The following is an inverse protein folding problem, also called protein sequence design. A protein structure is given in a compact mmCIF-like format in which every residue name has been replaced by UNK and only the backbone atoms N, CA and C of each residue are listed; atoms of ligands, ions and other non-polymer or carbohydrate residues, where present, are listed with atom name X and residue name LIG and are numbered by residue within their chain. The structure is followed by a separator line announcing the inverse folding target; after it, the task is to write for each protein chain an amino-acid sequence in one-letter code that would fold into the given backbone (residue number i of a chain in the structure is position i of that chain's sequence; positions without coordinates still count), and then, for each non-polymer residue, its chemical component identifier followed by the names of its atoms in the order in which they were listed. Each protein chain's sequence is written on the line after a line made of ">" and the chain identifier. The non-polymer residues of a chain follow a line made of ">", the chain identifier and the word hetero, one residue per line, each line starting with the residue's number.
data_IF_001157143356
#
_entry.id   IF_001157143356
#
_cell.length_a   1.000
_cell.length_b   1.000
_cell.length_c   1.000
_cell.angle_alpha   90.00
_cell.angle_beta   90.00
_cell.angle_gamma   90.00
#
_symmetry.space_group_name_H-M   'P 1'
#
loop_
_entity.id
_entity.type
_entity.pdbx_description
1 polymer ?
#
# COMPACT_ATOMS: atom_id res chain seq x y z
N UNK A 1 48.61 36.58 20.97
CA UNK A 1 46.86 36.99 20.83
C UNK A 1 46.44 35.81 20.12
N UNK A 2 45.62 35.24 20.55
CA UNK A 2 44.71 34.30 19.98
C UNK A 2 43.28 34.77 19.72
N UNK A 3 43.09 34.38 18.18
CA UNK A 3 42.17 34.69 17.69
C UNK A 3 41.62 33.05 16.65
N UNK A 4 41.09 32.51 17.51
CA UNK A 4 40.51 31.12 17.04
C UNK A 4 39.30 31.23 16.78
N UNK A 5 38.57 31.63 16.18
CA UNK A 5 37.15 32.34 15.94
C UNK A 5 36.24 31.11 16.00
N UNK A 6 36.19 29.98 17.01
CA UNK A 6 35.00 28.85 17.34
C UNK A 6 33.96 29.03 17.02
N UNK A 7 33.69 29.13 15.73
CA UNK A 7 31.71 28.85 15.38
C UNK A 7 31.49 27.36 15.22
N UNK A 8 31.05 26.66 15.81
CA UNK A 8 30.35 25.41 15.85
C UNK A 8 29.45 25.10 14.59
N UNK A 9 29.79 24.15 13.90
CA UNK A 9 29.15 23.63 12.64
C UNK A 9 27.70 23.65 13.34
N UNK A 10 26.40 23.96 12.60
CA UNK A 10 25.29 23.33 12.13
C UNK A 10 24.44 22.93 11.33
N UNK A 11 24.39 22.10 10.25
CA UNK A 11 23.78 21.35 8.95
C UNK A 11 22.78 21.37 9.72
N UNK A 12 21.66 22.61 10.28
CA UNK A 12 20.25 22.96 10.60
C UNK A 12 19.25 22.16 9.36
N UNK A 13 18.64 21.26 9.42
CA UNK A 13 17.46 20.93 9.45
C UNK A 13 16.83 20.61 7.84
N UNK A 14 17.33 19.26 7.84
CA UNK A 14 16.18 18.38 6.97
C UNK A 14 15.75 18.72 5.29
N UNK A 15 16.56 18.10 4.38
CA UNK A 15 15.93 17.19 3.19
C UNK A 15 14.71 16.32 3.64
N UNK A 16 14.01 17.12 3.27
CA UNK A 16 12.55 16.88 3.45
C UNK A 16 12.22 16.51 1.99
N UNK A 17 13.16 15.11 1.66
CA UNK A 17 12.37 14.39 0.50
C UNK A 17 11.06 14.32 0.20
N UNK A 18 11.32 15.28 -0.49
CA UNK A 18 10.03 15.42 -1.10
C UNK A 18 8.95 14.37 -1.71
N UNK A 19 8.39 13.36 -0.42
CA UNK A 19 8.00 12.32 -1.62
C UNK A 19 6.77 12.41 -2.11
N UNK A 20 6.70 12.80 -3.25
CA UNK A 20 5.53 12.57 -3.87
C UNK A 20 4.41 11.45 -4.00
N UNK A 21 3.47 12.21 -3.12
CA UNK A 21 2.56 10.85 -2.96
C UNK A 21 0.69 10.65 -4.19
N UNK A 22 0.78 10.29 -4.86
CA UNK A 22 -0.39 9.85 -6.17
C UNK A 22 -1.77 9.75 -4.75
N UNK A 23 -2.26 10.62 -4.63
CA UNK A 23 -3.47 10.25 -3.69
C UNK A 23 -4.70 10.73 -4.85
N UNK A 24 -6.01 9.93 -4.25
CA UNK A 24 -7.51 10.37 -5.14
C UNK A 24 -7.81 11.67 -4.34
N UNK A 25 -8.66 12.09 -4.55
CA UNK A 25 -9.37 13.45 -4.13
C UNK A 25 -10.00 13.29 -2.32
N UNK A 26 -10.60 11.48 -2.33
CA UNK A 26 -10.99 10.91 -1.45
C UNK A 26 -10.03 11.24 0.22
N UNK A 27 -8.57 10.87 -0.52
CA UNK A 27 -7.62 10.66 0.28
C UNK A 27 -7.20 12.22 0.60
N UNK A 28 -7.01 12.82 -0.35
CA UNK A 28 -7.04 14.39 0.10
C UNK A 28 -7.95 14.96 1.04
N UNK A 29 -9.57 14.59 0.73
CA UNK A 29 -10.32 15.07 1.68
C UNK A 29 -10.09 14.49 3.14
N UNK A 30 -9.60 13.28 3.15
CA UNK A 30 -9.26 12.56 4.37
C UNK A 30 -7.84 13.11 5.40
N UNK A 31 -6.94 13.37 4.67
CA UNK A 31 -5.72 14.57 4.91
C UNK A 31 -6.34 15.69 5.51
N UNK A 32 -6.74 16.52 4.78
CA UNK A 32 -7.89 17.79 5.43
C UNK A 32 -8.21 17.23 6.80
N UNK A 33 -9.06 16.80 7.25
CA UNK A 33 -9.92 16.29 8.09
C UNK A 33 -9.08 15.18 9.04
N UNK A 34 -8.02 14.84 8.74
CA UNK A 34 -6.82 14.51 10.08
C UNK A 34 -6.17 15.01 10.34
N UNK A 35 -5.94 16.32 9.69
CA UNK A 35 -5.13 17.72 10.48
C UNK A 35 -6.30 18.39 11.23
N UNK A 36 -7.65 19.14 11.04
CA UNK A 36 -8.38 19.86 11.34
C UNK A 36 -8.57 18.80 12.84
N UNK A 37 -8.72 17.44 12.79
CA UNK A 37 -9.03 16.75 13.97
C UNK A 37 -7.63 16.56 14.59
N UNK A 38 -6.22 16.73 14.01
CA UNK A 38 -5.11 16.94 15.47
C UNK A 38 -5.26 18.31 15.83
N UNK A 39 -5.58 19.16 15.21
CA UNK A 39 -5.99 20.40 15.65
C UNK A 39 -6.65 20.70 16.58
N UNK A 40 -7.94 19.78 17.09
CA UNK A 40 -8.48 19.63 17.89
C UNK A 40 -10.10 20.70 17.27
N UNK A 41 -9.59 21.21 15.87
CA UNK A 41 -10.71 22.40 15.56
C UNK A 41 -11.98 21.11 15.01
N UNK A 42 -12.51 20.16 14.71
CA UNK A 42 -13.47 19.21 14.36
C UNK A 42 -13.36 17.90 15.41
N UNK A 43 -14.49 17.61 15.39
CA UNK A 43 -15.15 16.65 16.83
C UNK A 43 -14.60 15.36 15.50
N UNK A 44 -15.00 13.83 16.19
CA UNK A 44 -14.88 12.46 15.39
C UNK A 44 -16.37 12.32 14.98
N UNK A 45 -17.07 13.42 15.44
CA UNK A 45 -18.65 13.02 15.13
C UNK A 45 -19.06 13.57 13.61
N UNK A 46 -18.37 15.29 13.65
CA UNK A 46 -18.45 15.94 12.53
C UNK A 46 -17.36 15.62 11.18
N UNK A 47 -16.59 15.01 11.56
CA UNK A 47 -15.62 14.17 10.43
C UNK A 47 -16.12 13.44 9.91
N UNK A 48 -17.61 12.00 10.61
CA UNK A 48 -18.21 10.93 10.20
C UNK A 48 -19.13 11.79 9.27
N UNK A 49 -19.90 13.09 9.58
CA UNK A 49 -20.93 13.47 8.48
C UNK A 49 -20.10 14.11 7.48
N UNK A 50 -18.89 14.51 7.59
CA UNK A 50 -18.69 15.16 6.52
C UNK A 50 -17.61 13.78 5.18
N UNK A 51 -17.27 12.95 5.65
CA UNK A 51 -16.75 12.08 4.89
C UNK A 51 -17.76 10.86 4.86
N UNK A 52 -18.67 10.51 5.30
CA UNK A 52 -19.95 9.40 4.86
C UNK A 52 -19.40 8.13 5.34
N UNK A 53 -18.37 8.16 6.10
CA UNK A 53 -17.76 7.18 6.96
C UNK A 53 -18.06 6.81 8.77
N UNK A 54 -18.13 5.47 9.05
CA UNK A 54 -18.36 5.16 10.16
C UNK A 54 -17.35 5.89 11.04
N UNK A 55 -17.60 6.36 12.88
CA UNK A 55 -16.72 6.32 13.70
C UNK A 55 -15.57 5.56 13.72
N UNK A 56 -15.78 4.26 13.79
CA UNK A 56 -14.59 3.33 13.55
C UNK A 56 -13.64 3.32 12.35
N UNK A 57 -14.25 3.94 11.39
CA UNK A 57 -13.59 4.01 10.39
C UNK A 57 -12.46 5.93 10.57
N UNK A 58 -13.39 6.48 11.03
CA UNK A 58 -12.33 7.53 11.15
C UNK A 58 -11.51 7.72 12.19
N UNK A 59 -11.58 6.69 13.56
CA UNK A 59 -10.38 6.27 14.26
C UNK A 59 -9.68 5.64 13.73
N UNK A 60 -9.49 4.83 12.82
CA UNK A 60 -8.85 3.80 12.52
C UNK A 60 -7.70 5.12 11.41
N UNK A 61 -8.43 5.83 10.45
CA UNK A 61 -7.47 6.88 9.41
C UNK A 61 -6.53 7.58 10.39
N UNK A 62 -7.23 8.00 11.63
CA UNK A 62 -6.60 9.27 13.09
C UNK A 62 -5.74 8.37 13.49
N UNK A 63 -5.60 6.38 13.44
CA UNK A 63 -4.57 6.04 14.27
C UNK A 63 -3.48 5.66 12.92
N UNK A 64 -4.00 5.77 11.89
CA UNK A 64 -2.75 5.33 10.79
C UNK A 64 -2.11 6.91 10.25
N UNK A 65 -2.38 8.02 11.04
CA UNK A 65 -2.19 9.28 10.54
C UNK A 65 -1.25 9.56 11.71
N UNK A 66 -1.26 9.13 12.44
CA UNK A 66 -0.60 9.06 14.12
C UNK A 66 0.82 8.85 13.95
N UNK A 67 2.09 9.15 14.29
CA UNK A 67 2.95 8.85 14.14
C UNK A 67 3.59 7.81 15.04
N UNK A 68 2.97 7.68 16.19
CA UNK A 68 3.30 6.29 17.30
C UNK A 68 2.52 5.16 17.00
N UNK A 69 2.56 4.63 16.10
CA UNK A 69 2.34 3.04 15.75
C UNK A 69 2.67 2.35 14.47
N UNK A 70 3.63 1.36 14.74
CA UNK A 70 4.20 0.37 14.01
C UNK A 70 4.92 1.13 12.40
N UNK A 71 4.11 2.32 11.46
CA UNK A 71 5.02 2.70 10.54
C UNK A 71 5.62 4.17 10.89
N UNK A 72 6.79 4.01 10.87
CA UNK A 72 7.28 5.42 11.98
C UNK A 72 7.85 6.86 11.24
N UNK A 73 6.93 6.78 10.00
CA UNK A 73 6.88 7.89 9.44
C UNK A 73 5.89 8.26 8.49
N UNK A 74 4.69 7.98 8.59
CA UNK A 74 3.40 7.94 7.33
C UNK A 74 2.34 9.19 8.16
N UNK A 75 2.98 10.13 8.13
CA UNK A 75 1.56 11.22 8.35
C UNK A 75 0.74 11.20 6.92
N UNK A 76 1.15 12.26 5.89
CA UNK A 76 -0.03 11.46 4.86
C UNK A 76 0.15 10.19 3.84
N UNK A 77 0.87 9.56 4.08
CA UNK A 77 1.42 8.68 3.72
C UNK A 77 0.76 7.32 4.32
N UNK A 78 0.30 7.79 5.37
CA UNK A 78 -0.57 6.52 5.95
C UNK A 78 -1.76 6.58 6.17
N UNK A 79 -2.60 7.51 4.85
CA UNK A 79 -4.09 7.44 4.06
C UNK A 79 -4.24 7.04 3.09
N UNK A 80 -2.64 7.36 2.15
CA UNK A 80 -3.01 6.30 0.83
C UNK A 80 -3.14 5.16 1.03
N UNK A 81 -3.95 4.39 0.16
CA UNK A 81 -4.53 3.09 -0.08
C UNK A 81 -2.91 2.02 -0.35
N UNK A 82 -3.00 0.92 0.53
CA UNK A 82 -1.33 0.29 0.56
C UNK A 82 -1.69 -0.85 -0.37
N UNK A 83 -2.67 -0.53 -0.90
CA UNK A 83 -2.72 -1.50 -2.40
C UNK A 83 -2.20 -1.10 -3.78
N UNK A 84 -2.00 0.11 -3.48
CA UNK A 84 -1.17 0.68 -4.84
C UNK A 84 0.17 0.62 -4.60
N UNK A 85 0.92 0.52 -6.00
CA UNK A 85 2.13 -0.13 -5.82
C UNK A 85 2.19 -2.29 -5.57
N UNK A 86 0.82 -2.38 -5.20
CA UNK A 86 1.32 -4.30 -4.77
C UNK A 86 0.86 -4.81 -5.49
N UNK A 87 1.20 -5.94 -5.84
CA UNK A 87 0.78 -6.91 -6.76
C UNK A 87 -0.71 -7.42 -6.07
N UNK A 88 -1.87 -8.07 -7.02
CA UNK A 88 -2.22 -8.64 -6.20
C UNK A 88 -2.84 -10.11 -5.74
N UNK A 89 -3.02 -9.87 -4.49
CA UNK A 89 -3.22 -11.40 -3.68
C UNK A 89 -2.75 -12.66 -4.38
N UNK A 90 -3.65 -12.77 -4.79
CA UNK A 90 -3.99 -13.84 -6.37
C UNK A 90 -3.03 -13.52 -7.41
N UNK A 91 -1.60 -12.75 -7.56
CA UNK A 91 -1.29 -13.21 -9.21
C UNK A 91 -0.27 -14.60 -8.50
N UNK A 92 -0.64 -15.29 -9.28
CA UNK A 92 0.68 -16.23 -9.28
C UNK A 92 2.03 -16.00 -9.38
N UNK A 93 2.36 -16.75 -8.97
CA UNK A 93 4.17 -16.37 -8.82
C UNK A 93 4.95 -16.38 -10.44
N UNK A 94 5.24 -15.78 -10.28
CA UNK A 94 6.18 -15.25 -12.05
C UNK A 94 6.43 -16.63 -12.53
N UNK A 95 7.34 -17.25 -11.69
CA UNK A 95 7.38 -18.75 -11.62
C UNK A 95 6.73 -19.56 -12.23
N UNK A 96 5.80 -19.89 -11.65
CA UNK A 96 4.78 -20.58 -11.48
C UNK A 96 3.96 -20.35 -12.99
N UNK A 97 3.70 -19.12 -13.16
CA UNK A 97 3.04 -18.93 -14.31
C UNK A 97 4.06 -18.92 -15.85
N UNK A 98 5.39 -18.94 -15.64
CA UNK A 98 6.02 -18.89 -16.72
C UNK A 98 6.39 -21.16 -17.33
N UNK A 99 6.28 -21.65 -15.77
CA UNK A 99 6.26 -23.28 -16.07
C UNK A 99 4.84 -23.47 -16.67
N UNK A 100 3.50 -23.06 -15.98
CA UNK A 100 2.36 -23.08 -16.84
C UNK A 100 2.18 -22.98 -17.95
N UNK A 101 3.09 -21.86 -18.10
CA UNK A 101 2.90 -21.84 -19.99
C UNK A 101 3.80 -22.27 -21.37
N UNK A 102 4.75 -22.86 -20.03
CA UNK A 102 5.20 -24.04 -20.97
C UNK A 102 5.13 -25.04 -20.90
N UNK A 103 4.33 -25.61 -20.15
CA UNK A 103 3.70 -26.96 -19.96
C UNK A 103 2.51 -27.00 -20.92
N UNK A 104 1.73 -25.69 -21.03
CA UNK A 104 0.38 -25.84 -22.06
C UNK A 104 1.05 -25.86 -23.46
N UNK A 105 2.06 -24.83 -23.47
CA UNK A 105 2.61 -24.96 -25.08
C UNK A 105 3.44 -26.40 -25.47
N UNK A 106 3.70 -27.42 -24.74
CA UNK A 106 4.84 -28.37 -25.21
C UNK A 106 3.30 -29.52 -24.52
N UNK A 107 3.49 -30.06 -23.53
CA UNK A 107 2.63 -31.09 -22.86
C UNK A 107 1.65 -31.67 -23.51
N UNK A 108 1.20 -30.05 -22.75
CA UNK A 108 -0.61 -30.36 -23.29
C UNK A 108 -1.42 -29.91 -23.94
N UNK A 109 -0.69 -29.33 -25.01
CA UNK A 109 -1.24 -28.30 -26.35
C UNK A 109 -2.31 -29.55 -26.63
N UNK A 110 -3.32 -28.55 -26.98
CA UNK A 110 -4.66 -28.88 -27.43
C UNK A 110 -5.82 -29.66 -26.28
N UNK A 111 -5.09 -29.43 -25.15
CA UNK A 111 -5.94 -29.82 -23.94
C UNK A 111 -6.90 -28.57 -23.39
N UNK A 112 -8.17 -28.87 -23.20
CA UNK A 112 -9.30 -28.08 -22.48
C UNK A 112 -8.95 -27.06 -21.44
N UNK A 113 -9.21 -26.41 -21.16
CA UNK A 113 -8.88 -25.55 -19.89
C UNK A 113 -9.00 -26.33 -18.60
N UNK A 114 -10.49 -27.52 -18.45
CA UNK A 114 -10.53 -27.78 -17.18
C UNK A 114 -9.48 -29.10 -17.76
N UNK A 115 -9.51 -29.61 -17.77
CA UNK A 115 -8.54 -31.06 -18.01
C UNK A 115 -6.76 -30.56 -17.64
N UNK A 116 -6.62 -28.94 -18.78
CA UNK A 116 -5.51 -28.90 -18.49
C UNK A 116 -5.27 -28.70 -17.00
N UNK A 117 -5.93 -28.09 -16.26
CA UNK A 117 -5.80 -27.54 -14.78
C UNK A 117 -5.80 -28.74 -13.96
N UNK A 118 -6.61 -29.44 -14.58
CA UNK A 118 -6.27 -30.97 -13.55
C UNK A 118 -5.03 -31.35 -13.54
N UNK A 119 -4.35 -31.65 -15.16
CA UNK A 119 -3.20 -32.07 -15.43
C UNK A 119 -1.73 -31.53 -14.49
N UNK A 120 -2.28 -29.90 -14.49
CA UNK A 120 -1.30 -28.78 -13.93
C UNK A 120 -1.42 -29.22 -12.64
N UNK A 121 -2.34 -29.30 -11.80
CA UNK A 121 -2.40 -29.59 -10.49
C UNK A 121 -2.22 -30.55 -9.85
N UNK A 122 -2.50 -31.85 -10.50
CA UNK A 122 -2.14 -33.24 -10.41
C UNK A 122 -0.72 -33.57 -10.41
N UNK A 123 -0.20 -33.32 -11.41
CA UNK A 123 1.16 -34.12 -12.35
C UNK A 123 2.31 -33.07 -11.83
N UNK A 124 2.19 -32.05 -11.70
CA UNK A 124 2.94 -30.89 -11.66
C UNK A 124 3.08 -29.83 -10.65
N UNK A 125 1.70 -30.32 -9.95
CA UNK A 125 1.69 -30.13 -8.38
C UNK A 125 1.57 -28.31 -8.61
N UNK A 126 0.93 -27.42 -9.69
CA UNK A 126 0.98 -26.03 -9.13
C UNK A 126 -0.27 -25.95 -8.68
N UNK A 127 -0.57 -24.77 -8.42
CA UNK A 127 -1.72 -24.46 -7.43
C UNK A 127 -2.37 -23.54 -8.27
N UNK A 128 -3.27 -23.30 -9.33
CA UNK A 128 -3.57 -23.15 -10.62
C UNK A 128 -5.38 -23.36 -10.43
N UNK A 129 -5.52 -22.17 -10.67
CA UNK A 129 -7.70 -22.23 -10.77
C UNK A 129 -7.63 -22.62 -12.20
N UNK A 130 -8.70 -22.95 -12.51
CA UNK A 130 -9.58 -23.10 -14.22
C UNK A 130 -9.41 -21.80 -14.38
N UNK A 131 -9.71 -20.68 -14.27
CA UNK A 131 -9.92 -19.42 -14.50
C UNK A 131 -8.67 -18.97 -15.07
N UNK A 132 -7.68 -19.33 -14.08
CA UNK A 132 -6.21 -18.84 -14.81
C UNK A 132 -5.22 -19.56 -15.55
N UNK A 133 -5.94 -21.01 -16.41
CA UNK A 133 -5.51 -21.60 -17.15
C UNK A 133 -6.12 -21.00 -18.39
#
# INVERSE_FOLDING_TARGET
>A
MSLFAKVKMSPSENEKVDKLLTMRDKEVSRLEMMQRLKEKSLSQREAVKILGVSVRHVRRLFKAYLPSRCCAEKGAAGLVSQRRGRESNNRLSEATRVQALDLLGSKYRGFGPTLACEKLVEVEGLKISNESV
#
